data_IF_746708757127
#
_entry.id   IF_746708757127
#
_cell.length_a   1.000
_cell.length_b   1.000
_cell.length_c   1.000
_cell.angle_alpha   90.00
_cell.angle_beta   90.00
_cell.angle_gamma   90.00
#
_symmetry.space_group_name_H-M   'P 1'
#
loop_
_entity.id
_entity.type
_entity.pdbx_description
1 polymer ?
#
# COMPACT_ATOMS: atom_id res chain seq x y z
N UNK A 1 32.07 -14.90 29.88
CA UNK A 1 32.57 -14.69 28.53
C UNK A 1 31.20 -15.05 27.83
N UNK A 2 30.47 -14.01 27.68
CA UNK A 2 29.37 -13.44 27.57
C UNK A 2 28.63 -14.74 25.68
N UNK A 3 27.15 -14.51 25.67
CA UNK A 3 26.85 -16.06 25.43
C UNK A 3 27.22 -15.45 23.41
N UNK A 4 27.31 -16.78 22.93
CA UNK A 4 26.84 -16.62 21.35
C UNK A 4 25.33 -15.88 21.10
N UNK A 5 24.75 -15.81 22.20
CA UNK A 5 23.22 -15.90 21.52
C UNK A 5 22.85 -14.59 21.86
N UNK A 6 23.29 -13.39 21.55
CA UNK A 6 23.34 -11.83 21.38
C UNK A 6 23.16 -11.33 19.97
N UNK A 7 24.46 -12.00 18.76
CA UNK A 7 24.74 -11.67 17.80
C UNK A 7 23.19 -12.44 16.92
N UNK A 8 23.11 -13.38 17.17
CA UNK A 8 21.84 -14.37 16.68
C UNK A 8 20.34 -13.29 16.57
N UNK A 9 20.69 -12.83 17.65
CA UNK A 9 19.35 -11.87 18.03
C UNK A 9 19.04 -10.68 17.36
N UNK A 10 20.27 -9.73 17.12
CA UNK A 10 20.87 -9.00 16.05
C UNK A 10 20.53 -9.19 14.76
N UNK A 11 20.89 -10.39 14.26
CA UNK A 11 20.60 -10.46 12.71
C UNK A 11 19.10 -11.15 12.46
N UNK A 12 18.41 -11.55 13.76
CA UNK A 12 17.08 -11.72 13.13
C UNK A 12 16.08 -10.95 13.05
N UNK A 13 16.75 -9.74 14.10
CA UNK A 13 15.76 -8.29 13.90
C UNK A 13 16.04 -7.45 12.15
N UNK A 14 17.73 -7.44 12.29
CA UNK A 14 17.57 -7.04 10.62
C UNK A 14 16.83 -7.77 9.42
N UNK A 15 16.20 -8.70 9.63
CA UNK A 15 15.63 -9.53 8.62
C UNK A 15 14.20 -9.25 8.94
N UNK A 16 13.95 -8.92 9.74
CA UNK A 16 12.21 -8.89 10.13
C UNK A 16 11.52 -7.74 9.30
N UNK A 17 12.13 -7.34 8.39
CA UNK A 17 11.09 -6.49 7.57
C UNK A 17 12.43 -6.17 6.49
N UNK A 18 12.64 -6.76 5.34
CA UNK A 18 13.00 -6.15 4.20
C UNK A 18 11.78 -5.13 3.43
N UNK A 19 11.53 -4.30 3.71
CA UNK A 19 10.11 -3.59 2.99
C UNK A 19 10.16 -4.03 1.94
N UNK A 20 9.38 -4.74 1.22
CA UNK A 20 10.08 -5.71 -0.24
C UNK A 20 9.20 -4.74 -1.06
N UNK A 21 10.55 -4.09 -1.23
CA UNK A 21 10.20 -2.55 -2.29
C UNK A 21 9.62 -3.06 -3.51
N UNK A 22 8.24 -2.52 -3.55
CA UNK A 22 7.70 -3.16 -4.87
C UNK A 22 8.01 -2.50 -5.67
N UNK A 23 8.93 -3.41 -6.70
CA UNK A 23 9.52 -2.94 -8.34
C UNK A 23 8.80 -3.11 -9.49
N UNK A 24 8.08 -1.80 -9.40
CA UNK A 24 6.74 -1.01 -10.34
C UNK A 24 7.53 -0.15 -11.73
N UNK A 25 7.59 0.02 -12.15
CA UNK A 25 7.57 0.92 -12.99
C UNK A 25 6.90 2.42 -13.08
N UNK A 26 5.96 2.27 -12.20
CA UNK A 26 4.88 3.38 -11.42
C UNK A 26 5.27 4.43 -10.68
N UNK A 27 5.59 5.41 -11.06
CA UNK A 27 6.76 6.24 -10.64
C UNK A 27 6.09 7.16 -9.31
N UNK A 28 4.48 7.32 -9.22
CA UNK A 28 3.89 7.99 -8.41
C UNK A 28 3.17 6.70 -7.53
N UNK A 29 3.99 7.03 -6.30
CA UNK A 29 3.59 5.64 -5.17
C UNK A 29 3.11 6.78 -3.96
N UNK A 30 1.93 7.17 -3.51
CA UNK A 30 1.30 7.97 -2.32
C UNK A 30 0.83 6.97 -1.58
N UNK A 31 1.67 6.55 -0.37
CA UNK A 31 1.22 6.07 0.86
C UNK A 31 -0.04 7.01 1.62
N UNK A 32 -1.27 6.03 2.15
CA UNK A 32 -2.31 6.59 3.54
C UNK A 32 -2.95 5.66 3.35
N UNK A 33 -4.40 5.93 3.66
CA UNK A 33 -4.50 5.06 5.42
C UNK A 33 -6.32 4.82 4.44
N UNK A 34 -6.23 3.52 4.12
CA UNK A 34 -8.26 3.34 3.39
C UNK A 34 -8.85 3.59 4.57
N UNK A 35 -9.63 4.86 4.26
CA UNK A 35 -11.15 5.05 5.14
C UNK A 35 -12.05 4.33 4.32
N UNK A 36 -12.15 3.89 3.03
CA UNK A 36 -13.75 2.77 2.92
C UNK A 36 -12.90 2.37 1.74
N UNK A 37 -13.76 1.14 1.84
CA UNK A 37 -14.00 -0.24 1.05
C UNK A 37 -15.16 -0.39 -0.01
N UNK A 38 -15.59 0.21 -0.65
CA UNK A 38 -17.01 -0.58 -1.22
C UNK A 38 -16.88 -1.09 -3.05
N UNK A 39 -17.35 -2.11 -1.95
CA UNK A 39 -17.67 -3.30 -3.57
C UNK A 39 -19.09 -2.52 -3.85
N UNK A 40 -19.01 -3.17 -5.41
CA UNK A 40 -19.67 -2.73 -6.78
C UNK A 40 -20.19 -4.11 -7.21
N UNK A 41 -21.09 -4.08 -8.10
CA UNK A 41 -21.05 -4.90 -9.67
C UNK A 41 -19.99 -5.65 -9.95
N UNK A 42 -19.01 -4.97 -10.28
CA UNK A 42 -18.40 -5.86 -10.90
C UNK A 42 -16.24 -4.80 -10.24
N UNK A 43 -16.43 -3.99 -9.97
CA UNK A 43 -15.56 -3.29 -9.47
C UNK A 43 -15.57 -2.61 -8.00
N UNK A 44 -14.44 -2.18 -7.05
CA UNK A 44 -14.50 -2.04 -5.95
C UNK A 44 -13.66 -0.49 -5.48
N UNK A 45 -14.60 0.25 -5.46
CA UNK A 45 -14.15 1.64 -5.04
C UNK A 45 -13.03 1.73 -3.65
N UNK A 46 -12.07 1.85 -4.08
CA UNK A 46 -11.40 2.11 -2.36
C UNK A 46 -10.77 3.43 -2.19
N UNK A 47 -10.90 4.00 -1.02
CA UNK A 47 -10.25 5.45 -0.51
C UNK A 47 -9.50 5.33 0.06
N UNK A 48 -8.23 6.23 0.02
CA UNK A 48 -7.27 6.03 0.48
C UNK A 48 -6.81 7.87 0.83
N UNK A 49 -6.98 7.69 2.29
CA UNK A 49 -6.42 9.15 2.95
C UNK A 49 -4.95 9.35 2.92
N UNK A 50 -4.45 9.83 1.85
CA UNK A 50 -3.20 10.51 1.65
C UNK A 50 -2.35 12.06 2.57
N UNK A 51 -3.02 12.46 3.25
CA UNK A 51 -3.24 14.02 4.00
C UNK A 51 -4.59 14.22 4.27
N UNK A 52 -4.68 15.44 5.51
CA UNK A 52 -5.31 15.59 6.16
C UNK A 52 -6.90 16.54 5.36
N UNK A 53 -8.31 15.44 4.93
CA UNK A 53 -9.21 15.62 4.03
C UNK A 53 -8.47 15.66 2.72
N UNK A 54 -7.84 15.38 1.81
CA UNK A 54 -7.07 15.02 0.85
C UNK A 54 -7.82 13.16 0.68
N UNK A 55 -8.78 12.66 0.01
CA UNK A 55 -9.09 11.38 -0.32
C UNK A 55 -8.67 10.82 -1.73
N UNK A 56 -7.89 10.36 -1.96
CA UNK A 56 -7.60 9.46 -3.72
C UNK A 56 -8.64 8.34 -3.56
N UNK A 57 -9.47 7.60 -4.77
CA UNK A 57 -10.25 7.37 -4.65
C UNK A 57 -9.79 6.18 -6.48
N UNK A 58 -9.31 4.86 -5.76
CA UNK A 58 -9.04 3.79 -6.57
C UNK A 58 -10.33 3.29 -7.15
N UNK A 59 -10.44 2.34 -8.19
CA UNK A 59 -11.52 1.55 -8.86
C UNK A 59 -10.08 0.33 -9.37
N UNK A 60 -10.88 -0.78 -8.84
CA UNK A 60 -9.89 -2.07 -9.04
C UNK A 60 -11.43 -3.13 -8.98
N UNK A 61 -10.46 -4.24 -10.00
CA UNK A 61 -11.69 -5.16 -9.77
C UNK A 61 -11.93 -6.03 -8.11
N UNK A 62 -13.08 -6.59 -8.38
CA UNK A 62 -13.69 -7.25 -6.85
C UNK A 62 -12.26 -8.17 -6.43
N UNK A 63 -11.95 -9.06 -7.66
CA UNK A 63 -11.32 -10.18 -7.35
C UNK A 63 -9.81 -9.06 -6.52
N UNK A 64 -9.14 -8.64 -7.28
CA UNK A 64 -7.71 -7.66 -6.92
C UNK A 64 -7.85 -6.75 -5.41
N UNK A 65 -9.37 -6.45 -5.10
CA UNK A 65 -9.34 -5.99 -3.76
C UNK A 65 -9.27 -7.27 -2.68
N UNK A 66 -10.49 -8.18 -2.98
CA UNK A 66 -10.27 -9.58 -2.09
C UNK A 66 -9.06 -10.38 -2.23
N UNK A 67 -8.20 -10.26 -3.18
CA UNK A 67 -6.96 -11.41 -2.73
C UNK A 67 -5.81 -10.09 -2.19
N UNK A 68 -5.52 -9.09 -2.03
CA UNK A 68 -5.54 -7.90 -1.52
C UNK A 68 -5.65 -7.99 -0.08
N UNK A 69 -6.75 -8.33 0.50
CA UNK A 69 -7.30 -8.24 1.60
C UNK A 69 -7.78 -7.28 1.75
N UNK A 70 -7.75 -5.63 1.79
CA UNK A 70 -7.79 -4.28 1.42
C UNK A 70 -9.22 -4.20 2.47
N UNK A 71 -8.49 -3.69 3.95
CA UNK A 71 -9.98 -2.98 4.81
C UNK A 71 -9.75 -1.47 5.58
N UNK A 72 -10.78 -1.51 6.00
CA UNK A 72 -10.62 -0.02 6.23
C UNK A 72 -9.82 0.00 7.55
N UNK A 73 -9.08 1.29 7.76
CA UNK A 73 -7.68 1.10 8.52
C UNK A 73 -6.54 0.78 8.38
N UNK A 74 -6.28 0.23 6.88
CA UNK A 74 -5.10 -0.40 6.89
C UNK A 74 -4.32 0.65 6.02
N UNK A 75 -2.78 0.60 5.76
CA UNK A 75 -2.05 1.56 5.51
C UNK A 75 -2.09 0.80 3.96
N UNK A 76 -2.20 1.58 2.94
CA UNK A 76 -1.65 0.74 1.43
C UNK A 76 -1.18 2.11 0.61
N UNK A 77 -0.51 2.12 -0.53
CA UNK A 77 0.55 2.48 -0.63
C UNK A 77 -0.28 2.70 -2.63
N UNK A 78 -0.64 4.04 -2.94
CA UNK A 78 -1.83 4.01 -4.46
C UNK A 78 -0.65 4.53 -5.51
N UNK A 79 -0.80 3.37 -5.99
CA UNK A 79 0.75 3.01 -7.60
C UNK A 79 -0.38 3.69 -8.94
N UNK A 80 0.05 4.90 -9.37
CA UNK A 80 -0.29 5.69 -10.22
C UNK A 80 0.79 5.67 -10.80
N UNK A 81 0.75 5.07 -12.84
CA UNK A 81 1.69 4.96 -13.91
C UNK A 81 1.67 6.25 -14.52
N UNK A 82 2.90 7.07 -14.68
CA UNK A 82 3.01 8.10 -14.92
C UNK A 82 2.47 8.81 -16.16
N UNK A 83 2.57 7.71 -17.11
CA UNK A 83 1.35 8.54 -18.20
C UNK A 83 -0.20 8.47 -18.16
N UNK A 84 -0.91 8.42 -17.28
CA UNK A 84 -2.09 8.02 -16.83
C UNK A 84 -2.25 9.19 -15.98
N UNK A 85 -1.37 10.36 -15.29
CA UNK A 85 -1.71 11.95 -14.68
C UNK A 85 -1.97 12.44 -16.40
N UNK A 86 -2.73 12.96 -15.90
CA UNK A 86 -3.08 14.58 -16.57
C UNK A 86 -2.89 15.82 -16.69
N UNK A 87 -2.64 16.67 -16.83
CA UNK A 87 -2.42 18.14 -16.55
C UNK A 87 -3.39 19.33 -17.30
N UNK A 88 -3.91 20.04 -16.52
CA UNK A 88 -5.01 20.72 -16.86
C UNK A 88 -4.87 22.13 -16.11
N UNK A 89 -5.11 23.11 -16.96
CA UNK A 89 -4.63 24.72 -16.27
C UNK A 89 -5.98 25.76 -16.21
#
# INVERSE_FOLDING_TARGET
MTAPNEEASIGMLQSLQETATMRLSARNQIQGRIVEVRPGATTTHVKIEIADGVVLTASITNEASEELGLKIGDTATAVIKASDVMVGV
#
